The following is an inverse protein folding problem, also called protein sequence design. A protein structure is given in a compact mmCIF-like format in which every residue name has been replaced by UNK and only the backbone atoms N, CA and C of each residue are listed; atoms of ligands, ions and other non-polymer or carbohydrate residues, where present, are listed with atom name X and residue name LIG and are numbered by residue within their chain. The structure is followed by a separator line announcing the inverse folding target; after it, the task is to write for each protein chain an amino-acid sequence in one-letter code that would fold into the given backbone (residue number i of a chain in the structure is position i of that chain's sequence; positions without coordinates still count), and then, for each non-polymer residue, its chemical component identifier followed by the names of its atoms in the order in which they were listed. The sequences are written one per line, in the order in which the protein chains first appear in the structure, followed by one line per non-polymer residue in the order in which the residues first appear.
data_IF_290202153596
#
_entry.id   IF_290202153596
#
_cell.length_a   1.000
_cell.length_b   1.000
_cell.length_c   1.000
_cell.angle_alpha   90.00
_cell.angle_beta   90.00
_cell.angle_gamma   90.00
#
_symmetry.space_group_name_H-M   'P 1'
#
loop_
_entity.id
_entity.type
_entity.pdbx_description
1 polymer ?
#
# COMPACT_ATOMS: atom_id res chain seq x y z
N UNK A 1 9.75 6.63 20.98
CA UNK A 1 10.02 5.85 19.74
C UNK A 1 10.07 6.23 18.42
N UNK A 2 10.44 6.05 17.62
CA UNK A 2 10.88 6.62 16.14
C UNK A 2 9.66 7.01 15.00
N UNK A 3 8.88 6.32 15.45
CA UNK A 3 7.41 6.29 14.93
C UNK A 3 6.21 6.39 15.05
N UNK A 4 6.29 6.79 16.94
CA UNK A 4 4.99 7.74 17.38
C UNK A 4 3.82 6.51 17.63
N UNK A 5 4.28 4.82 17.34
CA UNK A 5 3.75 3.53 17.42
C UNK A 5 4.36 2.90 18.77
N UNK A 6 3.47 2.85 20.06
CA UNK A 6 4.09 1.82 20.66
C UNK A 6 4.06 0.65 20.76
N UNK A 7 5.00 -0.18 20.72
CA UNK A 7 4.68 -1.81 20.73
C UNK A 7 4.66 -2.44 19.73
N UNK A 8 4.31 -2.13 18.50
CA UNK A 8 4.14 -2.38 17.23
C UNK A 8 5.65 -1.99 16.19
N UNK A 9 6.58 -2.08 16.78
CA UNK A 9 7.92 -1.26 15.79
C UNK A 9 8.65 -2.81 15.33
N UNK A 10 8.35 -4.11 15.74
CA UNK A 10 8.82 -5.32 15.12
C UNK A 10 7.93 -5.30 13.94
N UNK A 11 6.58 -5.64 14.33
CA UNK A 11 5.50 -5.56 12.83
C UNK A 11 5.64 -4.42 12.00
N UNK A 12 6.05 -3.27 12.33
CA UNK A 12 6.20 -2.35 11.51
C UNK A 12 7.33 -2.21 10.62
N UNK A 13 8.41 -3.14 11.26
CA UNK A 13 9.99 -3.25 10.53
C UNK A 13 9.48 -4.48 9.73
N UNK A 14 8.88 -5.76 10.36
CA UNK A 14 9.06 -6.50 9.67
C UNK A 14 8.23 -6.30 8.10
N UNK A 15 7.03 -5.51 8.13
CA UNK A 15 6.13 -5.21 7.21
C UNK A 15 7.19 -4.03 6.21
N UNK A 16 7.74 -3.58 6.62
CA UNK A 16 9.02 -2.54 5.81
C UNK A 16 10.01 -2.90 4.91
N UNK A 17 10.33 -4.33 5.94
CA UNK A 17 11.16 -5.25 5.45
C UNK A 17 10.70 -6.05 4.27
N UNK A 18 9.68 -6.40 3.93
CA UNK A 18 8.67 -7.15 3.36
C UNK A 18 8.32 -6.76 1.73
N UNK A 19 7.64 -5.55 2.44
CA UNK A 19 6.48 -4.82 1.40
C UNK A 19 7.82 -3.91 0.54
N UNK A 20 8.65 -3.39 1.13
CA UNK A 20 9.95 -2.24 0.55
C UNK A 20 11.07 -2.55 -0.30
N UNK A 21 11.86 -3.69 0.38
CA UNK A 21 13.00 -4.33 -0.04
C UNK A 21 12.92 -4.28 -1.67
N UNK A 22 12.21 -4.90 -2.64
CA UNK A 22 12.32 -4.65 -4.01
C UNK A 22 11.93 -3.02 -4.43
N UNK A 23 11.81 -2.20 -3.35
CA UNK A 23 12.02 -0.20 -4.16
C UNK A 23 13.45 0.19 -3.30
N UNK A 24 14.10 -0.44 -2.19
CA UNK A 24 15.19 0.25 -1.58
C UNK A 24 16.23 -0.60 -2.17
N UNK A 25 16.33 -1.58 -2.79
CA UNK A 25 17.44 -2.74 -3.63
C UNK A 25 17.39 -1.91 -4.90
N UNK A 26 18.26 -1.84 -5.17
CA UNK A 26 18.86 -1.41 -6.80
C UNK A 26 18.19 -2.35 -7.89
N UNK A 27 17.66 -2.15 -9.28
CA UNK A 27 16.49 -2.79 -9.97
C UNK A 27 17.21 -4.23 -10.50
N UNK A 28 19.00 -3.95 -10.96
CA UNK A 28 19.54 -4.50 -11.50
C UNK A 28 19.95 -5.94 -10.39
N UNK A 29 19.79 -5.83 -8.78
CA UNK A 29 19.62 -6.68 -8.15
C UNK A 29 18.34 -7.62 -8.00
N UNK A 30 16.79 -6.69 -7.99
CA UNK A 30 16.03 -7.01 -7.45
C UNK A 30 15.71 -8.09 -8.84
N UNK A 31 15.60 -7.95 -10.12
CA UNK A 31 15.86 -8.34 -11.16
C UNK A 31 16.62 -9.76 -11.24
N UNK A 32 17.89 -9.87 -10.87
CA UNK A 32 18.41 -10.89 -11.14
C UNK A 32 17.81 -11.80 -9.97
N UNK A 33 17.36 -11.27 -8.84
CA UNK A 33 16.70 -12.40 -8.00
C UNK A 33 15.67 -12.66 -8.12
N UNK A 34 14.72 -12.37 -9.41
CA UNK A 34 13.22 -12.28 -9.79
C UNK A 34 12.48 -12.20 -8.64
N UNK A 35 12.68 -11.22 -7.46
CA UNK A 35 12.20 -10.78 -6.92
C UNK A 35 11.10 -9.77 -7.31
N UNK A 36 9.78 -9.72 -7.18
CA UNK A 36 8.29 -9.11 -7.62
C UNK A 36 8.06 -7.95 -6.57
N UNK A 37 7.59 -6.98 -6.95
CA UNK A 37 7.04 -6.11 -6.22
C UNK A 37 6.25 -6.46 -5.63
N UNK A 38 5.56 -6.29 -3.57
CA UNK A 38 4.61 -6.87 -3.63
C UNK A 38 3.11 -6.03 -3.92
N UNK A 39 2.51 -6.20 -4.22
CA UNK A 39 0.74 -5.41 -4.94
C UNK A 39 -0.09 -4.94 -3.81
N UNK A 40 -0.24 -5.67 -2.66
CA UNK A 40 -1.31 -5.79 -1.50
C UNK A 40 -1.11 -6.67 -0.42
N UNK A 41 -1.38 -5.61 0.88
CA UNK A 41 -0.85 -5.92 2.12
C UNK A 41 -2.09 -5.88 2.91
N UNK A 42 -2.65 -7.10 3.75
CA UNK A 42 -3.64 -7.11 4.68
C UNK A 42 -3.26 -7.05 6.03
N UNK A 43 -3.77 -6.33 6.56
CA UNK A 43 -3.77 -5.91 8.42
C UNK A 43 -4.97 -6.78 9.20
N UNK A 44 -4.69 -7.68 9.89
CA UNK A 44 -5.98 -8.47 10.33
C UNK A 44 -5.62 -8.48 12.02
N UNK A 45 -6.30 -8.75 12.51
CA UNK A 45 -6.46 -8.73 14.53
C UNK A 45 -7.58 -8.14 15.01
N UNK A 46 -7.95 -8.12 16.17
CA UNK A 46 -8.98 -7.46 17.27
C UNK A 46 -8.78 -6.15 16.80
N UNK A 47 -10.17 -6.02 17.30
CA UNK A 47 -10.13 -4.49 17.32
C UNK A 47 -9.27 -3.31 18.05
N UNK A 48 -8.71 -2.07 17.84
CA UNK A 48 -7.75 -1.42 18.90
C UNK A 48 -6.58 -2.09 18.52
N UNK A 49 -6.17 -2.91 18.02
CA UNK A 49 -4.53 -3.49 17.71
C UNK A 49 -3.73 -2.06 16.78
N UNK A 50 -4.05 -0.84 16.62
CA UNK A 50 -3.43 -0.21 15.98
C UNK A 50 -3.27 -0.21 14.56
N UNK A 51 -3.82 -1.59 13.88
CA UNK A 51 -3.90 -1.59 12.52
C UNK A 51 -3.70 -0.21 11.37
N UNK A 52 -5.14 0.38 11.40
CA UNK A 52 -5.03 1.84 11.00
C UNK A 52 -4.12 2.81 11.07
N UNK A 53 -3.24 2.47 12.09
CA UNK A 53 -2.78 3.45 12.49
C UNK A 53 -1.08 3.35 11.92
N UNK A 54 -1.00 2.14 11.77
CA UNK A 54 0.17 1.38 11.12
C UNK A 54 -0.14 2.13 9.81
N UNK A 55 -1.14 1.48 9.00
CA UNK A 55 -1.30 1.73 7.38
C UNK A 55 -1.16 3.19 7.23
N UNK A 56 -1.86 4.46 8.12
CA UNK A 56 -1.22 5.74 8.00
C UNK A 56 0.30 6.31 8.13
N UNK A 57 0.88 5.56 8.98
CA UNK A 57 2.54 5.88 9.24
C UNK A 57 3.16 5.20 8.13
N UNK A 58 2.82 3.89 7.47
CA UNK A 58 3.36 3.44 6.30
C UNK A 58 3.21 4.51 5.72
N UNK A 59 1.83 5.38 4.97
CA UNK A 59 1.40 5.85 3.70
C UNK A 59 2.79 7.42 4.07
N UNK A 60 2.89 7.81 5.20
CA UNK A 60 3.32 9.01 5.90
C UNK A 60 5.33 8.90 5.36
N UNK A 61 5.32 7.38 5.76
CA UNK A 61 6.86 7.15 5.79
C UNK A 61 7.82 7.04 4.20
N UNK A 62 6.63 6.78 3.38
CA UNK A 62 6.97 6.10 2.06
C UNK A 62 7.25 8.14 1.68
N UNK A 63 8.33 8.12 0.89
CA UNK A 63 8.02 9.23 -0.19
C UNK A 63 7.70 9.43 -1.25
N UNK A 64 6.88 8.39 -0.82
CA UNK A 64 5.28 8.22 -2.54
C UNK A 64 4.24 9.37 -2.65
N UNK A 65 3.32 9.06 -3.54
CA UNK A 65 2.33 9.48 -3.35
C UNK A 65 1.65 9.72 -2.48
N UNK A 66 0.44 10.88 -1.52
CA UNK A 66 -0.06 10.93 -0.78
C UNK A 66 -1.30 8.87 -0.83
N UNK A 67 -1.38 8.26 0.40
CA UNK A 67 -2.35 7.28 0.66
C UNK A 67 -3.38 7.89 0.02
N UNK A 68 -4.25 7.14 -0.62
CA UNK A 68 -5.53 7.01 -0.74
C UNK A 68 -6.34 6.27 0.32
N UNK A 69 -7.38 7.01 1.14
CA UNK A 69 -7.74 6.44 2.00
C UNK A 69 -9.42 6.08 1.46
N UNK A 70 -9.77 5.12 1.78
CA UNK A 70 -11.02 4.53 1.42
C UNK A 70 -11.83 4.07 2.73
N UNK A 71 -12.89 4.41 2.91
CA UNK A 71 -13.91 3.98 3.71
C UNK A 71 -14.42 2.78 2.94
N UNK A 72 -14.81 1.40 3.40
CA UNK A 72 -15.11 0.83 2.93
C UNK A 72 -16.62 0.47 2.39
N UNK A 73 -17.56 1.22 3.22
CA UNK A 73 -19.17 1.66 2.78
C UNK A 73 -19.44 2.81 1.51
N UNK A 74 -18.22 3.64 1.05
CA UNK A 74 -18.26 4.67 0.37
C UNK A 74 -17.80 3.80 -0.95
N UNK A 75 -17.61 2.90 -0.97
CA UNK A 75 -16.63 2.10 -2.35
C UNK A 75 -18.63 1.31 -2.56
N UNK A 76 -19.35 1.13 -1.76
CA UNK A 76 -20.56 0.37 -1.93
C UNK A 76 -21.86 0.75 -2.36
N UNK A 77 -22.24 0.49 -3.42
CA UNK A 77 -23.78 1.74 -4.16
C UNK A 77 -24.44 0.93 -3.86
N UNK A 78 -26.20 0.92 -4.10
CA UNK A 78 -27.07 0.93 -4.52
C UNK A 78 -27.57 0.17 -5.69
N UNK A 79 -26.33 1.23 -6.51
CA UNK A 79 -27.04 0.90 -8.27
C UNK A 79 -25.93 -0.40 -8.75
N UNK A 80 -26.38 -1.07 -9.34
CA UNK A 80 -25.60 -2.41 -10.19
C UNK A 80 -24.78 -1.59 -10.95
N UNK A 81 -23.12 -2.13 -11.01
CA UNK A 81 -22.42 -1.75 -11.68
C UNK A 81 -21.61 -0.40 -11.18
N UNK A 82 -21.57 0.10 -10.58
CA UNK A 82 -21.19 1.20 -9.80
C UNK A 82 -19.98 1.01 -8.67
N UNK A 83 -20.49 0.20 -7.60
CA UNK A 83 -19.01 0.04 -7.21
C UNK A 83 -17.91 -0.90 -7.19
N UNK A 84 -18.31 -1.59 -8.75
CA UNK A 84 -17.26 -2.04 -9.62
C UNK A 84 -16.74 -1.16 -10.26
N UNK A 85 -17.04 0.13 -10.68
CA UNK A 85 -16.77 1.27 -11.33
C UNK A 85 -16.09 1.72 -10.09
N UNK A 86 -16.43 2.18 -9.23
CA UNK A 86 -15.77 2.74 -8.04
C UNK A 86 -14.71 2.36 -7.64
N UNK A 87 -14.48 0.96 -7.57
CA UNK A 87 -13.25 0.39 -7.33
C UNK A 87 -12.62 0.16 -8.38
N UNK A 88 -12.60 0.22 -9.91
CA UNK A 88 -11.27 0.60 -11.23
C UNK A 88 -10.91 2.21 -10.98
N UNK A 89 -11.93 3.14 -10.37
CA UNK A 89 -11.57 4.27 -10.46
C UNK A 89 -10.19 4.76 -9.42
N UNK A 90 -10.37 3.91 -8.50
CA UNK A 90 -9.60 4.22 -6.81
C UNK A 90 -8.18 3.97 -7.58
N UNK A 91 -8.20 2.72 -8.74
CA UNK A 91 -6.40 1.81 -9.23
C UNK A 91 -6.40 2.52 -10.38
N UNK A 92 -7.22 3.31 -11.51
CA UNK A 92 -6.42 3.95 -12.44
C UNK A 92 -5.52 4.61 -12.69
N UNK A 93 -5.77 5.51 -11.84
CA UNK A 93 -3.42 6.42 -11.90
C UNK A 93 -2.72 5.35 -11.64
N UNK A 94 -2.81 4.64 -10.46
CA UNK A 94 -1.83 3.49 -10.31
C UNK A 94 -1.73 2.62 -11.49
N UNK A 95 -2.56 2.04 -12.04
CA UNK A 95 -2.48 1.17 -13.32
C UNK A 95 -1.76 2.04 -14.78
N UNK A 96 -2.45 3.37 -14.84
CA UNK A 96 -1.44 4.04 -16.08
C UNK A 96 -0.18 4.43 -15.46
N UNK A 97 -0.06 5.01 -14.30
CA UNK A 97 1.91 4.65 -14.01
C UNK A 97 2.22 4.04 -14.54
N UNK A 98 1.65 2.94 -13.75
CA UNK A 98 2.28 1.47 -13.82
C UNK A 98 2.65 0.82 -15.89
N UNK A 99 1.70 1.02 -16.39
CA UNK A 99 1.96 1.09 -18.02
C UNK A 99 2.91 1.62 -18.87
N UNK A 100 3.09 3.15 -17.97
CA UNK A 100 3.78 4.18 -18.54
C UNK A 100 5.63 3.70 -17.89
N UNK A 101 5.39 3.45 -16.33
CA UNK A 101 7.10 3.32 -15.85
C UNK A 101 7.28 1.59 -15.70
N UNK A 102 6.81 1.00 -15.46
CA UNK A 102 6.87 -0.64 -15.05
C UNK A 102 7.54 -0.60 -13.55
N UNK A 103 8.60 -1.13 -13.37
CA UNK A 103 8.96 -1.16 -12.14
C UNK A 103 9.28 0.15 -11.56
N UNK A 104 9.41 1.06 -12.74
CA UNK A 104 10.09 2.44 -12.06
C UNK A 104 8.73 3.16 -11.55
N UNK A 105 7.38 3.16 -11.68
CA UNK A 105 6.41 3.68 -11.06
C UNK A 105 6.57 3.72 -9.76
N UNK A 106 6.10 5.11 -9.53
CA UNK A 106 5.73 5.67 -8.04
C UNK A 106 5.34 4.48 -7.15
N UNK A 107 4.89 4.73 -5.73
CA UNK A 107 4.47 4.06 -4.88
C UNK A 107 3.24 4.11 -5.11
N UNK A 108 1.71 3.79 -5.19
CA UNK A 108 0.85 3.95 -4.92
C UNK A 108 -0.10 3.12 -3.79
N UNK A 109 -0.86 4.10 -2.54
CA UNK A 109 -0.83 3.31 -1.50
C UNK A 109 -2.43 3.54 -1.11
N UNK A 110 -3.06 2.31 -1.74
CA UNK A 110 -4.88 2.50 -1.73
C UNK A 110 -5.24 1.99 0.17
N UNK A 111 -5.89 2.17 0.85
CA UNK A 111 -5.99 1.75 2.27
C UNK A 111 -7.69 1.87 2.33
N UNK A 112 -8.14 0.53 2.35
CA UNK A 112 -9.81 0.24 2.56
C UNK A 112 -9.69 0.52 4.28
#
# INVERSE_FOLDING_TARGET
SKLGIGGLDKQFEDIFRRAFSSRIFPQSVVQRLGIKHVKGMLLHGPPGTGKTLIARQIGKMLNGKEPKIVNGPEVMSKYVGQSEENVRALFADAEAEYKARGDDSELHIIIF
#
